data_IF_697900911691
#
_entry.id   IF_697900911691
#
_cell.length_a   1.000
_cell.length_b   1.000
_cell.length_c   1.000
_cell.angle_alpha   90.00
_cell.angle_beta   90.00
_cell.angle_gamma   90.00
#
_symmetry.space_group_name_H-M   'P 1'
#
loop_
_entity.id
_entity.type
_entity.pdbx_description
1 polymer ?
#
# COMPACT_ATOMS: atom_id res chain seq x y z
N UNK A 1 5.85 -23.77 -9.07
CA UNK A 1 6.36 -23.05 -7.27
C UNK A 1 5.13 -22.82 -6.99
N UNK A 2 5.12 -23.29 -5.68
CA UNK A 2 3.58 -23.30 -4.89
C UNK A 2 3.32 -22.79 -4.43
N UNK A 3 4.21 -21.40 -3.45
CA UNK A 3 4.39 -20.79 -2.42
C UNK A 3 4.85 -19.07 -2.99
N UNK A 4 4.07 -18.08 -2.51
CA UNK A 4 4.42 -16.76 -2.46
C UNK A 4 5.64 -16.70 -1.85
N UNK A 5 6.98 -16.08 -2.25
CA UNK A 5 8.04 -15.30 -1.09
C UNK A 5 7.29 -14.17 -0.59
N UNK A 6 6.71 -14.30 0.15
CA UNK A 6 5.99 -12.71 1.15
C UNK A 6 7.35 -12.44 1.66
N UNK A 7 7.35 -10.56 1.34
CA UNK A 7 8.30 -9.61 1.92
C UNK A 7 7.82 -9.81 3.13
N UNK A 8 9.09 -9.94 4.21
CA UNK A 8 8.90 -9.56 5.75
C UNK A 8 8.36 -8.35 5.84
N UNK A 9 6.97 -7.80 6.91
CA UNK A 9 6.29 -6.55 7.28
C UNK A 9 7.48 -5.59 7.04
N UNK A 10 7.41 -4.17 6.48
CA UNK A 10 7.94 -3.12 6.36
C UNK A 10 8.22 -2.52 7.58
N UNK A 11 6.98 -2.23 8.61
CA UNK A 11 7.36 -2.13 9.69
C UNK A 11 7.37 -3.00 10.89
N UNK A 12 8.62 -3.58 11.33
CA UNK A 12 8.54 -5.07 12.17
C UNK A 12 7.86 -5.09 13.48
N UNK A 13 7.33 -6.27 14.59
CA UNK A 13 6.92 -5.85 15.40
C UNK A 13 7.66 -4.99 16.45
N UNK A 14 8.78 -5.19 16.32
CA UNK A 14 10.05 -4.34 16.97
C UNK A 14 10.39 -3.29 16.85
N UNK A 15 10.10 -2.55 15.52
CA UNK A 15 10.91 -1.63 15.02
C UNK A 15 10.20 -0.50 15.93
N UNK A 16 11.33 0.63 16.08
CA UNK A 16 11.62 2.11 16.84
C UNK A 16 10.28 2.52 16.06
N UNK A 17 9.72 2.35 15.21
CA UNK A 17 8.57 3.04 14.71
C UNK A 17 7.53 2.84 15.16
N UNK A 18 6.97 1.69 16.09
CA UNK A 18 6.22 1.10 17.28
C UNK A 18 6.16 2.01 18.48
N UNK A 19 7.72 2.56 18.09
CA UNK A 19 8.13 2.91 19.98
C UNK A 19 8.21 4.42 20.32
N UNK A 20 7.25 4.92 19.56
CA UNK A 20 7.77 6.53 19.20
C UNK A 20 7.35 6.91 20.71
N UNK A 21 8.68 7.80 21.13
CA UNK A 21 8.87 7.81 23.21
C UNK A 21 7.64 8.71 23.90
N UNK A 22 7.54 8.67 24.78
CA UNK A 22 6.39 9.96 25.69
C UNK A 22 7.05 10.71 25.79
N UNK A 23 8.57 10.96 25.74
CA UNK A 23 8.64 12.48 26.01
C UNK A 23 8.78 12.93 24.10
N UNK A 24 8.43 12.65 23.23
CA UNK A 24 7.60 13.68 22.26
C UNK A 24 6.40 14.08 22.38
N UNK A 25 6.50 15.41 21.91
CA UNK A 25 5.11 15.76 22.14
C UNK A 25 3.62 15.27 21.13
N UNK A 26 2.36 15.56 21.48
CA UNK A 26 1.55 14.76 20.98
C UNK A 26 1.38 15.35 19.42
N UNK A 27 1.70 16.49 18.78
CA UNK A 27 2.07 16.50 17.44
C UNK A 27 3.09 15.85 16.93
N UNK A 28 4.24 16.13 17.29
CA UNK A 28 5.30 14.66 17.11
C UNK A 28 5.01 13.19 16.94
N UNK A 29 4.37 12.71 18.03
CA UNK A 29 3.04 11.35 17.96
C UNK A 29 2.64 11.22 16.79
N UNK A 30 1.68 12.15 16.29
CA UNK A 30 0.90 12.08 15.89
C UNK A 30 1.15 12.00 13.94
N UNK A 31 2.19 12.64 14.12
CA UNK A 31 2.50 12.29 12.62
C UNK A 31 3.40 10.81 12.21
N UNK A 32 4.32 10.12 13.59
CA UNK A 32 4.69 9.10 13.65
C UNK A 32 4.00 8.06 13.50
N UNK A 33 2.66 7.80 14.53
CA UNK A 33 1.53 6.94 14.53
C UNK A 33 0.57 7.20 12.51
N UNK A 34 0.70 8.29 11.80
CA UNK A 34 0.02 8.32 10.87
C UNK A 34 1.40 8.07 9.62
N UNK A 35 2.22 7.77 9.95
CA UNK A 35 3.60 7.65 9.20
C UNK A 35 3.61 6.01 8.86
N UNK A 36 3.37 5.36 10.43
CA UNK A 36 3.43 4.05 10.82
C UNK A 36 2.32 3.19 9.98
N UNK A 37 0.81 4.33 10.19
CA UNK A 37 -0.26 3.30 9.59
C UNK A 37 -0.06 3.55 8.12
N UNK A 38 0.15 4.92 7.28
CA UNK A 38 0.18 4.49 6.03
C UNK A 38 1.27 3.59 5.66
N UNK A 39 2.54 3.45 5.98
CA UNK A 39 3.42 2.06 5.32
C UNK A 39 3.02 0.97 5.64
N UNK A 40 2.32 0.44 6.89
CA UNK A 40 1.27 -1.01 6.79
C UNK A 40 0.78 -1.00 6.18
N UNK A 41 -0.26 -0.20 5.95
CA UNK A 41 -1.98 -0.02 5.15
C UNK A 41 -1.28 -0.31 3.55
N UNK A 42 -0.31 0.28 2.97
CA UNK A 42 0.23 0.15 2.24
C UNK A 42 1.02 -1.02 1.70
N UNK A 43 1.63 -1.59 2.89
CA UNK A 43 2.74 -3.14 3.04
C UNK A 43 1.40 -3.93 2.90
N UNK A 44 0.37 -4.05 3.88
CA UNK A 44 -0.92 -4.62 3.95
C UNK A 44 -1.56 -4.92 2.65
N UNK A 45 -1.99 -3.96 1.88
CA UNK A 45 -2.77 -3.73 0.43
C UNK A 45 -1.78 -4.71 -0.31
N UNK A 46 -0.20 -4.13 -0.52
CA UNK A 46 0.69 -4.99 -2.00
C UNK A 46 0.94 -6.36 -1.57
N UNK A 47 0.84 -6.72 -0.32
CA UNK A 47 0.86 -8.37 -0.10
C UNK A 47 -0.22 -8.88 -0.70
N UNK A 48 -1.53 -8.41 -0.16
CA UNK A 48 -2.61 -9.13 -0.95
C UNK A 48 -3.23 -8.72 -2.43
N UNK A 49 -2.18 -7.55 -2.87
CA UNK A 49 -2.38 -7.34 -4.42
C UNK A 49 -1.50 -8.77 -5.39
N UNK A 50 0.07 -9.08 -4.33
CA UNK A 50 0.70 -10.11 -4.67
C UNK A 50 -0.30 -11.17 -4.77
N UNK A 51 -0.85 -11.64 -3.57
CA UNK A 51 -1.30 -12.86 -3.16
C UNK A 51 -2.68 -13.02 -4.29
N UNK A 52 -3.54 -12.13 -4.79
CA UNK A 52 -4.98 -12.04 -5.72
C UNK A 52 -4.15 -12.33 -7.11
N UNK A 53 -2.95 -11.89 -7.41
CA UNK A 53 -2.40 -11.52 -8.73
C UNK A 53 -2.07 -12.86 -8.91
N UNK A 54 -0.81 -13.30 -7.72
CA UNK A 54 -0.46 -14.84 -8.39
C UNK A 54 -1.47 -16.21 -8.41
N UNK A 55 -3.05 -15.67 -7.70
CA UNK A 55 -3.81 -16.35 -7.66
C UNK A 55 -4.48 -16.77 -9.12
N UNK A 56 -4.97 -15.53 -9.43
CA UNK A 56 -5.57 -14.82 -11.10
C UNK A 56 -4.46 -15.73 -11.87
N UNK A 57 -3.60 -15.37 -11.98
CA UNK A 57 -1.96 -16.05 -12.87
C UNK A 57 -2.11 -17.31 -13.11
N UNK A 58 -2.76 -18.26 -12.38
CA UNK A 58 -2.72 -20.20 -12.33
C UNK A 58 -3.50 -20.29 -13.12
N UNK A 59 -4.95 -19.23 -12.96
CA UNK A 59 -6.28 -20.32 -13.58
C UNK A 59 -6.52 -19.55 -14.65
N UNK A 60 -5.69 -19.75 -15.73
CA UNK A 60 -5.69 -19.21 -17.04
C UNK A 60 -6.95 -20.44 -18.37
N UNK A 61 -7.15 -21.42 -17.64
CA UNK A 61 -7.97 -22.45 -18.43
C UNK A 61 -9.49 -22.19 -17.62
N UNK A 62 -9.58 -21.76 -16.85
CA UNK A 62 -10.78 -21.82 -15.66
C UNK A 62 -11.62 -20.16 -16.03
N UNK A 63 -12.91 -20.42 -15.65
CA UNK A 63 -13.59 -18.79 -15.35
C UNK A 63 -13.36 -17.71 -14.70
N UNK A 64 -13.29 -16.92 -15.44
CA UNK A 64 -12.80 -15.58 -14.87
C UNK A 64 -13.77 -15.50 -13.45
N UNK A 65 -12.51 -14.94 -11.95
CA UNK A 65 -13.42 -14.85 -10.96
C UNK A 65 -13.33 -13.39 -10.94
N UNK A 66 -14.46 -12.86 -10.67
CA UNK A 66 -14.98 -11.36 -11.32
C UNK A 66 -14.58 -10.84 -9.77
N UNK A 67 -14.26 -11.62 -8.49
CA UNK A 67 -14.33 -10.88 -6.91
C UNK A 67 -12.50 -10.88 -6.71
N UNK A 68 -11.54 -11.51 -7.57
CA UNK A 68 -10.22 -11.33 -7.98
C UNK A 68 -9.92 -10.51 -8.20
N UNK A 69 -10.73 -9.76 -9.73
CA UNK A 69 -10.41 -9.23 -10.34
C UNK A 69 -10.63 -7.56 -9.45
N UNK A 70 -12.12 -7.75 -8.67
CA UNK A 70 -12.33 -6.61 -7.73
C UNK A 70 -11.12 -6.55 -6.15
N UNK A 71 -10.87 -7.60 -6.03
CA UNK A 71 -10.34 -7.29 -4.85
C UNK A 71 -8.57 -7.09 -5.68
N UNK A 72 -7.94 -7.10 -6.47
CA UNK A 72 -6.39 -6.68 -7.18
C UNK A 72 -6.81 -5.24 -7.35
N UNK A 73 -8.09 -4.97 -8.04
CA UNK A 73 -8.20 -3.17 -8.21
C UNK A 73 -8.08 -2.53 -6.85
N UNK A 74 -8.98 -3.45 -5.75
CA UNK A 74 -9.18 -2.56 -4.54
C UNK A 74 -7.52 -2.06 -3.95
N UNK A 75 -7.02 -3.44 -3.69
CA UNK A 75 -5.77 -2.91 -3.01
C UNK A 75 -4.82 -2.37 -3.91
N UNK A 76 -4.56 -2.48 -4.67
CA UNK A 76 -3.82 -1.31 -5.81
C UNK A 76 -3.92 0.35 -5.69
N UNK A 77 -5.50 0.09 -5.60
CA UNK A 77 -5.66 1.99 -5.44
C UNK A 77 -5.41 2.36 -3.55
N UNK A 78 -5.60 1.05 -2.40
CA UNK A 78 -5.20 1.06 -1.61
C UNK A 78 -3.93 1.63 -1.06
N UNK A 79 -2.90 1.01 -1.99
CA UNK A 79 -1.74 1.15 -1.62
C UNK A 79 -1.24 2.59 -2.94
N UNK A 80 -1.72 3.12 -3.61
CA UNK A 80 -2.09 4.12 -3.89
C UNK A 80 -2.02 5.48 -2.67
N UNK A 81 -3.32 5.20 -2.40
CA UNK A 81 -3.91 6.06 -1.78
C UNK A 81 -3.49 6.39 -0.48
N UNK A 82 -2.78 5.40 0.12
CA UNK A 82 -1.90 5.27 1.61
C UNK A 82 -0.14 5.94 1.01
N UNK A 83 0.06 5.53 0.06
CA UNK A 83 1.36 5.81 -0.33
C UNK A 83 1.47 7.79 -0.25
N UNK A 84 -0.07 7.96 -0.86
CA UNK A 84 -0.02 9.27 -1.03
C UNK A 84 -0.45 10.55 0.73
N UNK A 85 -0.69 9.20 1.26
CA UNK A 85 -0.91 9.91 2.46
C UNK A 85 0.61 9.72 3.45
N UNK A 86 1.44 9.00 3.39
CA UNK A 86 2.88 9.02 3.56
C UNK A 86 3.61 10.25 3.22
N UNK A 87 3.51 10.06 1.95
CA UNK A 87 4.37 11.28 1.42
C UNK A 87 3.55 12.82 2.26
N UNK A 88 2.16 13.02 2.49
CA UNK A 88 2.07 14.13 2.72
C UNK A 88 2.61 13.96 4.22
N UNK A 89 1.94 13.09 5.18
CA UNK A 89 2.88 12.94 6.54
C UNK A 89 4.71 13.69 6.29
N UNK A 90 5.07 12.96 5.46
CA UNK A 90 6.48 12.75 5.43
C UNK A 90 6.86 14.47 5.20
N UNK A 91 6.08 15.03 4.29
CA UNK A 91 6.72 16.70 3.82
C UNK A 91 6.32 17.69 5.35
N UNK A 92 5.41 17.04 6.11
CA UNK A 92 5.48 17.75 7.37
C UNK A 92 5.69 17.57 8.69
N UNK A 93 6.20 16.20 9.13
CA UNK A 93 6.80 15.30 10.27
C UNK A 93 7.97 15.63 10.48
N UNK A 94 7.57 16.08 12.09
CA UNK A 94 9.18 16.77 12.86
C UNK A 94 10.10 15.58 12.92
N UNK A 95 11.16 16.38 13.25
CA UNK A 95 12.25 15.29 13.41
C UNK A 95 12.94 15.14 11.57
N UNK A 96 11.89 14.24 11.05
CA UNK A 96 12.35 13.84 9.91
C UNK A 96 12.11 14.43 8.20
N UNK A 97 11.29 15.24 8.23
CA UNK A 97 10.81 16.16 6.60
C UNK A 97 12.48 16.95 6.34
N UNK A 98 13.40 17.60 6.83
CA UNK A 98 14.50 18.18 6.60
C UNK A 98 15.55 16.99 6.46
N UNK A 99 15.20 15.71 6.52
CA UNK A 99 16.23 14.49 5.99
C UNK A 99 16.28 14.26 5.22
N UNK A 100 17.78 14.21 4.34
CA UNK A 100 17.98 13.90 2.80
C UNK A 100 16.94 12.56 2.00
N UNK A 101 17.02 11.81 2.89
CA UNK A 101 16.47 10.90 2.32
C UNK A 101 14.53 10.70 2.14
N UNK A 102 14.28 11.31 3.49
CA UNK A 102 12.62 11.97 3.38
C UNK A 102 12.45 12.78 2.46
N UNK A 103 13.56 13.82 2.20
CA UNK A 103 13.14 14.67 0.72
C UNK A 103 13.05 13.83 -1.11
N UNK A 104 13.95 13.05 -0.76
CA UNK A 104 14.11 12.08 -1.96
C UNK A 104 13.11 10.98 -1.93
N UNK A 105 12.23 10.29 -1.04
CA UNK A 105 11.34 9.64 -0.59
C UNK A 105 10.09 10.46 -1.11
N UNK A 106 10.01 11.46 -0.70
CA UNK A 106 9.07 12.45 -1.21
C UNK A 106 8.53 12.79 -2.43
N UNK A 107 9.82 13.10 -3.34
CA UNK A 107 9.87 13.29 -4.93
C UNK A 107 9.70 11.84 -5.24
N UNK A 108 10.14 11.09 -5.09
CA UNK A 108 9.85 9.92 -5.87
C UNK A 108 8.36 9.08 -5.80
N UNK A 109 7.75 9.53 -4.19
CA UNK A 109 6.22 9.17 -4.39
C UNK A 109 5.40 10.75 -4.73
N UNK A 110 5.56 11.46 -5.42
CA UNK A 110 5.41 12.97 -6.42
C UNK A 110 4.31 12.44 -7.23
N UNK A 111 4.80 11.66 -8.42
CA UNK A 111 3.48 10.78 -9.66
C UNK A 111 2.47 10.12 -8.83
N UNK A 112 2.27 10.09 -7.46
CA UNK A 112 1.30 8.65 -6.83
C UNK A 112 0.19 10.25 -6.42
N UNK A 113 0.63 11.38 -6.50
CA UNK A 113 -0.48 12.05 -6.06
C UNK A 113 -1.27 12.67 -7.67
N UNK A 114 -0.82 12.24 -8.60
CA UNK A 114 -1.31 12.59 -9.82
C UNK A 114 -2.47 11.42 -9.98
N UNK A 115 -2.00 10.07 -9.97
CA UNK A 115 -2.29 8.83 -9.93
C UNK A 115 -3.74 8.75 -9.06
N UNK A 116 -3.23 9.28 -7.83
CA UNK A 116 -4.78 8.84 -6.76
C UNK A 116 -5.58 10.46 -7.09
N UNK A 117 -5.30 11.31 -7.75
CA UNK A 117 -6.32 12.33 -7.82
C UNK A 117 -6.91 11.67 -9.70
N UNK A 118 -6.94 10.99 -10.29
CA UNK A 118 -7.95 10.15 -11.38
C UNK A 118 -8.68 10.06 -10.72
N UNK A 119 -8.99 9.03 -9.53
CA UNK A 119 -9.85 8.21 -9.04
C UNK A 119 -10.60 8.86 -7.98
N UNK A 120 -10.11 10.19 -7.53
CA UNK A 120 -10.95 10.95 -6.35
C UNK A 120 -12.35 11.43 -7.45
N UNK A 121 -11.82 11.84 -8.74
CA UNK A 121 -12.28 13.08 -9.05
C UNK A 121 -13.41 12.89 -10.64
N UNK A 122 -13.75 11.18 -10.30
CA UNK A 122 -14.36 10.93 -11.37
C UNK A 122 -16.03 11.57 -12.02
N UNK A 123 -16.47 11.83 -11.13
CA UNK A 123 -17.65 12.81 -11.66
C UNK A 123 -17.30 13.87 -13.02
N UNK A 124 -15.74 14.96 -12.39
CA UNK A 124 -15.65 15.83 -13.02
C UNK A 124 -14.32 14.90 -14.41
N UNK A 125 -14.27 13.71 -14.32
CA UNK A 125 -13.61 13.21 -15.23
C UNK A 125 -13.79 12.04 -16.10
N UNK A 126 -14.91 11.82 -15.70
CA UNK A 126 -15.85 10.38 -16.50
C UNK A 126 -15.75 10.54 -18.41
N UNK A 127 -16.17 11.69 -18.74
CA UNK A 127 -16.66 12.56 -19.84
C UNK A 127 -15.19 12.41 -20.42
N UNK A 128 -13.97 12.45 -20.02
CA UNK A 128 -12.60 13.06 -20.37
C UNK A 128 -12.06 11.39 -20.63
N UNK A 129 -11.82 10.79 -19.98
CA UNK A 129 -11.80 9.11 -19.98
C UNK A 129 -12.09 8.47 -20.91
N UNK A 130 -13.94 8.72 -21.17
CA UNK A 130 -14.58 8.37 -22.17
C UNK A 130 -14.20 8.87 -23.40
N UNK A 131 -13.97 10.01 -23.59
CA UNK A 131 -13.14 10.81 -25.03
C UNK A 131 -11.43 9.85 -25.25
N UNK A 132 -10.74 9.86 -24.01
CA UNK A 132 -9.57 8.78 -23.93
C UNK A 132 -9.73 7.43 -24.28
N UNK A 133 -10.75 7.05 -24.39
CA UNK A 133 -11.06 5.35 -24.30
C UNK A 133 -10.62 4.84 -23.22
N UNK A 134 -9.96 5.46 -22.07
CA UNK A 134 -9.45 5.17 -20.91
C UNK A 134 -10.39 3.84 -19.66
N UNK A 135 -10.26 2.95 -19.20
CA UNK A 135 -10.77 2.59 -18.37
C UNK A 135 -10.60 3.61 -16.99
N UNK A 136 -11.90 3.38 -16.58
CA UNK A 136 -12.12 4.33 -15.39
C UNK A 136 -11.41 3.74 -13.97
N UNK A 137 -11.10 2.83 -13.75
CA UNK A 137 -10.70 2.18 -12.64
C UNK A 137 -8.95 2.37 -12.62
N UNK A 138 -8.16 2.39 -14.46
CA UNK A 138 -7.44 1.88 -14.62
C UNK A 138 -7.52 0.62 -14.91
N UNK A 139 -5.81 0.26 -15.29
CA UNK A 139 -5.64 -1.19 -15.97
C UNK A 139 -4.59 -1.83 -14.78
N UNK A 140 -4.71 -2.95 -14.61
CA UNK A 140 -2.82 -3.41 -13.62
C UNK A 140 -2.59 -4.49 -14.66
N UNK A 141 -1.07 -4.26 -14.71
CA UNK A 141 -0.64 -5.24 -15.88
C UNK A 141 0.73 -5.47 -14.67
N UNK A 142 1.02 -6.93 -14.63
CA UNK A 142 1.77 -7.41 -14.01
C UNK A 142 3.02 -8.16 -14.54
N UNK A 143 3.69 -9.03 -14.08
CA UNK A 143 4.97 -10.11 -14.43
C UNK A 143 4.75 -11.20 -13.74
N UNK A 144 4.60 -12.47 -13.61
CA UNK A 144 4.50 -13.39 -13.07
C UNK A 144 5.85 -14.81 -13.59
N UNK A 145 6.82 -15.20 -13.24
CA UNK A 145 7.41 -16.38 -13.41
C UNK A 145 7.24 -17.74 -13.09
N UNK A 146 7.07 -18.38 -14.18
CA UNK A 146 6.43 -19.98 -13.82
C UNK A 146 7.33 -20.69 -13.32
N UNK A 147 8.84 -20.88 -13.58
CA UNK A 147 9.45 -21.79 -13.25
C UNK A 147 10.35 -21.63 -12.41
N UNK A 148 11.53 -22.86 -12.13
CA UNK A 148 12.52 -22.11 -11.45
C UNK A 148 13.47 -23.44 -11.79
N UNK A 149 14.62 -23.02 -12.06
CA UNK A 149 15.08 -21.55 -11.68
C UNK A 149 14.30 -20.67 -12.86
N UNK A 150 14.14 -19.28 -12.62
CA UNK A 150 13.59 -18.80 -13.45
C UNK A 150 13.65 -18.06 -14.89
N UNK A 151 13.30 -18.83 -15.97
CA UNK A 151 13.56 -18.65 -17.18
C UNK A 151 12.40 -18.21 -18.49
N UNK A 152 11.17 -18.26 -17.66
CA UNK A 152 10.11 -17.88 -18.19
C UNK A 152 8.94 -17.24 -17.17
N UNK A 153 8.55 -16.03 -17.84
CA UNK A 153 7.59 -15.08 -17.16
C UNK A 153 6.38 -14.95 -18.23
N UNK A 154 5.31 -14.67 -17.97
CA UNK A 154 3.94 -14.32 -18.24
C UNK A 154 3.93 -13.10 -17.63
N UNK A 155 3.30 -12.29 -18.97
CA UNK A 155 2.94 -10.91 -18.52
C UNK A 155 1.17 -11.15 -18.49
N UNK A 156 0.93 -10.27 -17.93
CA UNK A 156 -0.74 -10.38 -18.10
C UNK A 156 -1.24 -8.82 -17.43
N UNK A 157 -2.55 -8.09 -18.37
CA UNK A 157 -3.14 -7.28 -18.03
C UNK A 157 -4.20 -7.40 -18.06
N UNK A 158 -5.18 -6.92 -16.96
CA UNK A 158 -6.60 -6.62 -16.22
C UNK A 158 -6.77 -5.40 -16.26
N UNK A 159 -7.68 -5.15 -17.11
CA UNK A 159 -8.64 -3.68 -17.76
C UNK A 159 -9.71 -3.66 -17.01
N UNK A 160 -9.80 -2.74 -15.61
CA UNK A 160 -10.76 -2.67 -14.61
C UNK A 160 -12.09 -1.82 -15.42
N UNK A 161 -12.89 -2.93 -15.69
CA UNK A 161 -14.20 -2.45 -16.19
C UNK A 161 -14.85 -2.83 -17.83
N UNK A 162 -15.59 -2.39 -18.47
CA UNK A 162 -15.71 -2.61 -19.80
C UNK A 162 -14.34 -2.39 -20.78
N UNK A 163 -14.12 -3.33 -21.37
CA UNK A 163 -12.69 -2.86 -22.42
C UNK A 163 -13.02 -2.06 -23.50
N UNK A 164 -12.31 -1.69 -24.24
CA UNK A 164 -12.05 -0.82 -25.11
C UNK A 164 -11.37 -0.58 -25.79
N UNK A 165 -11.34 -0.80 -27.41
CA UNK A 165 -10.05 -1.03 -28.29
C UNK A 165 -8.90 -0.10 -28.23
N UNK A 166 -7.87 0.02 -27.91
CA UNK A 166 -6.60 0.67 -28.12
C UNK A 166 -5.34 -0.44 -27.67
N UNK A 167 -4.44 0.05 -27.40
CA UNK A 167 -2.53 0.07 -27.10
C UNK A 167 -2.94 -0.07 -25.61
N UNK A 168 -2.72 -1.02 -25.48
CA UNK A 168 -2.31 -1.22 -23.75
C UNK A 168 -0.49 -2.00 -23.77
N UNK A 169 0.33 -0.77 -22.72
CA UNK A 169 1.49 -1.46 -22.23
C UNK A 169 1.60 -2.63 -20.99
N UNK A 170 2.20 -3.82 -21.58
CA UNK A 170 2.59 -4.69 -21.07
C UNK A 170 3.63 -4.27 -20.28
N UNK A 171 4.20 -4.99 -19.26
CA UNK A 171 4.81 -4.62 -18.01
C UNK A 171 6.60 -5.11 -18.46
N UNK A 172 7.52 -4.11 -18.77
CA UNK A 172 9.09 -4.48 -18.84
C UNK A 172 9.39 -4.86 -17.69
N UNK A 173 10.68 -5.69 -17.82
CA UNK A 173 11.26 -6.55 -16.89
C UNK A 173 12.66 -7.16 -17.45
N UNK A 174 12.75 -5.61 -18.12
CA UNK A 174 14.47 -6.12 -18.66
C UNK A 174 15.47 -5.49 -17.71
N UNK A 175 16.42 -6.08 -17.21
CA UNK A 175 17.57 -5.64 -16.41
C UNK A 175 17.35 -5.21 -15.50
N UNK A 176 16.11 -5.44 -14.64
CA UNK A 176 15.58 -5.75 -12.75
C UNK A 176 16.14 -6.67 -12.26
N UNK A 177 16.02 -6.28 -10.35
CA UNK A 177 15.58 -7.35 -10.13
C UNK A 177 14.35 -7.77 -9.97
N UNK A 178 13.59 -9.02 -9.15
CA UNK A 178 12.41 -9.25 -9.54
C UNK A 178 12.00 -10.43 -8.22
N UNK A 179 11.15 -9.85 -8.23
CA UNK A 179 10.67 -10.04 -6.16
C UNK A 179 9.36 -11.19 -6.96
N UNK A 180 10.05 -12.66 -6.75
CA UNK A 180 9.09 -14.02 -7.19
C UNK A 180 7.87 -13.99 -6.43
N UNK A 181 7.17 -15.00 -6.67
CA UNK A 181 6.89 -15.28 -8.31
C UNK A 181 6.10 -14.11 -9.09
N UNK A 182 5.79 -13.44 -8.57
CA UNK A 182 4.76 -11.91 -9.25
C UNK A 182 5.21 -11.00 -8.85
N UNK A 183 6.01 -9.73 -9.75
CA UNK A 183 6.52 -8.70 -9.97
C UNK A 183 6.19 -7.55 -10.86
N UNK A 184 7.01 -5.90 -11.06
CA UNK A 184 6.83 -5.26 -11.52
C UNK A 184 4.74 -4.96 -11.72
N UNK A 185 4.35 -4.86 -11.00
CA UNK A 185 2.50 -4.76 -10.83
C UNK A 185 2.63 -3.27 -10.94
N UNK A 186 2.23 -3.21 -12.05
CA UNK A 186 1.99 -0.78 -12.39
C UNK A 186 0.51 -1.16 -12.57
N UNK A 187 0.39 -0.04 -12.00
CA UNK A 187 -1.28 0.38 -12.32
C UNK A 187 -1.24 1.52 -13.39
N UNK A 188 -1.95 1.52 -14.18
CA UNK A 188 -1.99 2.62 -15.25
C UNK A 188 -3.46 3.62 -15.28
N UNK A 189 -3.77 4.53 -15.13
CA UNK A 189 -5.13 5.17 -15.13
C UNK A 189 -4.75 6.69 -15.28
N UNK A 190 -5.89 7.62 -16.24
CA UNK A 190 -5.96 8.78 -16.55
C UNK A 190 -4.71 9.18 -17.80
N UNK A 191 -3.57 8.42 -18.37
CA UNK A 191 -2.77 8.50 -18.88
C UNK A 191 -1.28 8.38 -18.40
N UNK A 192 -1.22 8.58 -16.79
CA UNK A 192 -0.28 7.82 -15.99
C UNK A 192 -0.04 6.51 -15.62
N UNK A 193 1.31 6.35 -15.70
CA UNK A 193 1.80 4.40 -15.17
C UNK A 193 2.44 4.65 -14.08
N UNK A 194 2.54 4.01 -13.37
CA UNK A 194 2.88 3.66 -11.64
C UNK A 194 3.47 2.53 -11.64
N UNK A 195 4.92 1.98 -11.03
CA UNK A 195 4.86 0.76 -10.57
C UNK A 195 4.53 0.67 -9.39
N UNK A 196 3.65 0.11 -8.32
CA UNK A 196 4.00 -0.26 -7.37
C UNK A 196 4.82 -1.02 -6.35
N UNK A 197 5.83 -2.21 -7.36
CA UNK A 197 6.65 -3.01 -7.12
C UNK A 197 7.91 -2.00 -6.48
N UNK A 198 8.29 -0.84 -7.31
CA UNK A 198 9.30 -0.27 -7.05
C UNK A 198 8.92 1.09 -6.29
N UNK A 199 7.91 1.71 -5.71
CA UNK A 199 7.13 2.23 -4.73
C UNK A 199 7.60 1.21 -3.62
N UNK A 200 7.19 0.40 -3.45
CA UNK A 200 6.95 -0.41 -2.26
C UNK A 200 8.04 -1.23 -1.62
N UNK A 201 9.34 -0.87 -2.62
CA UNK A 201 10.84 -0.86 -2.51
C UNK A 201 11.20 0.05 -1.59
N UNK A 202 11.26 1.36 -2.56
CA UNK A 202 11.36 2.84 -2.34
C UNK A 202 10.64 2.74 -0.17
N UNK A 203 9.64 2.38 -0.33
CA UNK A 203 8.86 2.43 1.15
C UNK A 203 9.47 1.98 2.18
N UNK A 204 10.11 0.70 2.00
CA UNK A 204 10.57 0.04 2.70
C UNK A 204 12.45 0.87 3.23
N UNK A 205 13.01 1.11 1.62
CA UNK A 205 14.23 1.87 2.01
C UNK A 205 14.21 3.60 3.28
N UNK A 206 13.05 4.03 2.57
CA UNK A 206 12.83 5.33 3.13
C UNK A 206 12.38 4.62 5.08
N UNK A 207 11.83 3.81 5.14
CA UNK A 207 11.33 3.23 6.52
C UNK A 207 12.32 2.15 7.34
N UNK A 208 13.58 1.60 6.75
CA UNK A 208 14.74 1.44 7.16
C UNK A 208 15.88 2.49 7.59
N UNK A 209 15.78 3.72 6.93
CA UNK A 209 16.57 5.23 7.36
C UNK A 209 15.80 5.74 8.45
N UNK A 210 14.01 5.82 8.04
CA UNK A 210 13.48 6.41 9.17
C UNK A 210 13.60 5.36 10.82
N UNK A 211 13.88 4.44 10.55
CA UNK A 211 14.05 3.58 11.73
C UNK A 211 15.62 3.57 12.57
N UNK A 212 16.49 4.04 11.81
CA UNK A 212 17.69 4.39 12.11
C UNK A 212 18.11 5.57 12.79
N UNK A 213 17.31 6.69 12.00
CA UNK A 213 17.45 7.70 13.16
C UNK A 213 16.47 7.92 13.70
N UNK A 214 15.21 7.59 13.88
CA UNK A 214 14.17 7.19 15.17
C UNK A 214 15.52 6.41 16.32
N UNK A 215 15.96 5.35 16.12
CA UNK A 215 16.81 4.35 17.22
C UNK A 215 17.88 5.82 17.95
N UNK A 216 18.43 6.59 17.41
CA UNK A 216 19.24 7.55 17.80
C UNK A 216 18.98 8.83 18.84
N UNK A 217 17.48 8.58 19.06
CA UNK A 217 16.62 9.62 19.57
C UNK A 217 15.91 8.68 21.09
N UNK A 218 16.06 7.33 20.98
CA UNK A 218 15.18 6.45 21.78
C UNK A 218 16.19 6.09 22.60
N UNK A 219 15.81 6.74 24.02
CA UNK A 219 16.86 6.82 25.23
C UNK A 219 16.64 4.97 25.68
N UNK A 220 17.74 4.50 26.32
CA UNK A 220 17.36 3.04 26.99
C UNK A 220 16.12 2.83 27.79
N UNK A 221 15.33 2.13 27.62
CA UNK A 221 14.31 2.05 29.18
C UNK A 221 13.06 3.04 28.97
N UNK A 222 13.26 3.89 27.97
CA UNK A 222 12.60 5.25 27.96
C UNK A 222 10.65 4.67 27.59
N UNK A 223 10.19 5.32 28.62
CA UNK A 223 8.09 5.00 28.09
C UNK A 223 7.92 5.60 26.68
N UNK A 224 6.96 4.83 26.01
CA UNK A 224 6.83 4.93 24.49
C UNK A 224 5.38 3.95 24.54
N UNK A 225 4.61 4.97 23.70
CA UNK A 225 3.24 5.24 23.44
C UNK A 225 3.12 3.87 21.90
N UNK A 226 1.98 2.99 22.03
CA UNK A 226 1.94 1.90 21.36
C UNK A 226 -0.09 1.43 20.92
N UNK A 227 -0.72 1.07 20.56
CA UNK A 227 -2.07 0.95 20.09
C UNK A 227 -2.71 0.26 21.08
N UNK A 228 -4.06 0.73 21.47
CA UNK A 228 -5.06 0.41 22.34
C UNK A 228 -6.03 -0.48 22.36
N UNK A 229 -6.24 -2.06 22.27
CA UNK A 229 -7.44 -2.53 21.84
C UNK A 229 -7.95 -2.67 23.76
N UNK A 230 -8.87 -2.19 23.60
CA UNK A 230 -9.90 -1.97 24.84
C UNK A 230 -11.12 -3.19 24.55
N UNK A 231 -11.21 -3.68 25.56
CA UNK A 231 -12.42 -4.76 25.29
C UNK A 231 -13.53 -5.07 26.49
N UNK A 232 -14.32 -5.36 26.28
CA UNK A 232 -15.44 -5.57 27.05
C UNK A 232 -16.44 -6.53 26.90
N UNK A 233 -17.31 -7.29 27.96
CA UNK A 233 -17.98 -8.28 27.56
C UNK A 233 -19.40 -7.94 28.60
N UNK A 234 -20.37 -8.06 27.70
CA UNK A 234 -21.75 -7.74 28.01
C UNK A 234 -22.34 -9.39 28.02
N UNK A 235 -22.81 -9.70 28.84
CA UNK A 235 -23.84 -11.01 29.00
C UNK A 235 -24.97 -10.13 28.79
N UNK A 236 -25.99 -11.19 28.23
CA UNK A 236 -27.55 -10.67 28.28
C UNK A 236 -28.07 -11.72 27.45
N UNK A 237 -29.70 -11.96 28.16
CA UNK A 237 -30.75 -13.30 27.77
C UNK A 237 -31.27 -12.86 26.87
N UNK A 238 -32.25 -13.75 26.12
CA UNK A 238 -33.50 -13.34 25.26
C UNK A 238 -33.15 -13.11 23.78
N UNK A 239 -32.03 -12.62 23.33
CA UNK A 239 -31.28 -11.82 22.55
C UNK A 239 -31.25 -9.85 22.25
N UNK A 240 -31.89 -9.49 23.98
CA UNK A 240 -31.87 -8.15 24.65
C UNK A 240 -30.42 -7.65 24.92
N UNK A 241 -29.62 -7.13 23.74
CA UNK A 241 -28.66 -6.22 24.66
C UNK A 241 -28.98 -5.06 25.31
N UNK A 242 -28.74 -4.86 26.88
CA UNK A 242 -29.17 -3.75 27.59
C UNK A 242 -28.81 -2.57 26.92
N UNK A 243 -29.09 -1.30 26.71
CA UNK A 243 -29.24 0.14 26.31
C UNK A 243 -28.50 1.00 27.57
N UNK A 244 -27.17 1.20 26.96
CA UNK A 244 -26.73 2.29 27.61
C UNK A 244 -25.30 2.65 27.02
N UNK A 245 -24.94 3.64 27.48
CA UNK A 245 -23.21 4.44 26.68
C UNK A 245 -22.47 4.24 27.90
N UNK A 246 -21.75 2.92 27.84
CA UNK A 246 -20.38 2.81 28.14
C UNK A 246 -19.21 4.38 28.03
N UNK A 247 -18.63 4.45 29.28
CA UNK A 247 -17.52 5.59 28.65
C UNK A 247 -16.63 5.53 29.65
N UNK A 248 -15.36 5.12 28.67
CA UNK A 248 -13.91 5.04 28.94
C UNK A 248 -13.20 6.34 29.32
N UNK A 249 -12.82 6.89 30.15
CA UNK A 249 -12.29 8.55 30.71
C UNK A 249 -10.09 7.63 30.79
N UNK A 250 -9.26 8.24 30.22
CA UNK A 250 -8.42 8.09 30.62
C UNK A 250 -7.75 9.74 31.18
N UNK A 251 -7.15 9.57 32.38
CA UNK A 251 -6.23 10.56 33.41
C UNK A 251 -4.96 10.67 32.78
#
# INVERSE_FOLDING_TARGET
>A
MEHIYHRPAIVQPNSPLRRIPASFNVRQRAYFDGIVYSIEIADMAYRRLRETLWSISKRIDEEDDIQEYVHAVADAWLAIDSLNRLRALCMSAPLIAEAEYCRGFVQNLHPVKGMRNNVQHLDGRIDIMVRKKQPVWGSLSWAVVTDNPPTKARLHTLVAGSFRPGEHEMVDIGGRSFLMPVDAITLTAGGESLELSELMVATADFTALAEADLSQLIQPGEPYTRDLHLMTEVTFNDSQVPSGKLKITFS
#
